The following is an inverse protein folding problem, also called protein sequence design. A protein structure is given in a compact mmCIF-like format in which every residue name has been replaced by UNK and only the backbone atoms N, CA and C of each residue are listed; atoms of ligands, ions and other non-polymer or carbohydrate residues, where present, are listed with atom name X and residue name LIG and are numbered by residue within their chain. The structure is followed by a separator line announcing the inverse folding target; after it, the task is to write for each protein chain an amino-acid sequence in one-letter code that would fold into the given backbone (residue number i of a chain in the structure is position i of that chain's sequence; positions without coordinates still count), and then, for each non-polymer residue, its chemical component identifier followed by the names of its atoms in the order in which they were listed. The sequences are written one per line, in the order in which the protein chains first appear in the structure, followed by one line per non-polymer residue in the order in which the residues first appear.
data_IF_252536595632
#
_entry.id   IF_252536595632
#
_cell.length_a   1.000
_cell.length_b   1.000
_cell.length_c   1.000
_cell.angle_alpha   90.00
_cell.angle_beta   90.00
_cell.angle_gamma   90.00
#
_symmetry.space_group_name_H-M   'P 1'
#
loop_
_entity.id
_entity.type
_entity.pdbx_description
1 polymer ?
#
# COMPACT_ATOMS: atom_id res chain seq x y z
N UNK A 1 -7.33 -15.51 -12.92
CA UNK A 1 -7.52 -14.15 -12.90
C UNK A 1 -5.81 -13.64 -14.01
N UNK A 2 -5.91 -12.88 -14.87
CA UNK A 2 -4.89 -12.72 -15.69
C UNK A 2 -4.39 -11.29 -14.75
N UNK A 3 -2.84 -10.71 -14.73
CA UNK A 3 -2.41 -9.74 -14.41
C UNK A 3 -2.70 -8.49 -15.11
N UNK A 4 -2.85 -8.48 -16.41
CA UNK A 4 -3.58 -7.35 -17.21
C UNK A 4 -4.86 -7.16 -17.36
N UNK A 5 -5.65 -7.97 -16.37
CA UNK A 5 -7.36 -7.96 -16.71
C UNK A 5 -7.34 -7.03 -15.30
N UNK A 6 -6.40 -7.82 -14.11
CA UNK A 6 -6.25 -6.97 -12.80
C UNK A 6 -5.85 -5.74 -12.97
N UNK A 7 -5.17 -5.43 -13.41
CA UNK A 7 -4.08 -3.75 -14.57
C UNK A 7 -5.49 -2.40 -14.69
N UNK A 8 -6.58 -3.26 -15.54
CA UNK A 8 -7.49 -2.75 -16.49
C UNK A 8 -8.50 -2.04 -15.87
N UNK A 9 -8.84 -2.96 -14.32
CA UNK A 9 -9.73 -2.97 -13.05
C UNK A 9 -8.96 -1.35 -12.57
N UNK A 10 -7.85 -1.35 -12.40
CA UNK A 10 -7.12 -0.37 -11.53
C UNK A 10 -7.21 0.68 -12.27
N UNK A 11 -7.05 0.91 -13.38
CA UNK A 11 -7.26 2.17 -14.86
C UNK A 11 -9.32 2.27 -14.68
N UNK A 12 -9.56 1.43 -15.16
CA UNK A 12 -10.79 1.62 -14.35
C UNK A 12 -11.11 2.45 -13.38
N UNK A 13 -10.95 2.09 -12.00
CA UNK A 13 -11.19 2.63 -10.65
C UNK A 13 -10.23 3.69 -10.81
N UNK A 14 -9.06 4.04 -11.02
CA UNK A 14 -8.23 5.53 -11.59
C UNK A 14 -9.24 6.35 -11.83
N UNK A 15 -9.73 6.13 -13.42
CA UNK A 15 -10.60 6.68 -14.22
C UNK A 15 -12.40 7.52 -13.57
N UNK A 16 -12.86 6.30 -13.14
CA UNK A 16 -14.46 6.81 -12.34
C UNK A 16 -13.81 6.23 -10.71
N UNK A 17 -13.32 6.14 -10.18
CA UNK A 17 -13.32 6.38 -8.34
C UNK A 17 -13.75 7.91 -8.10
N UNK A 18 -14.13 8.86 -8.76
CA UNK A 18 -14.98 10.01 -8.64
C UNK A 18 -16.09 10.17 -9.23
N UNK A 19 -16.30 9.47 -9.88
CA UNK A 19 -17.83 9.40 -10.68
C UNK A 19 -18.57 9.47 -10.28
N UNK A 20 -19.87 10.17 -10.02
CA UNK A 20 -21.25 9.73 -9.44
C UNK A 20 -22.33 8.80 -9.97
N UNK A 21 -22.64 7.88 -9.22
CA UNK A 21 -23.96 7.27 -9.61
C UNK A 21 -24.63 8.04 -10.34
N UNK A 22 -25.19 8.19 -11.89
CA UNK A 22 -26.81 8.95 -12.24
C UNK A 22 -27.73 8.28 -12.03
N UNK A 23 -28.17 7.39 -11.81
CA UNK A 23 -29.30 6.55 -10.71
C UNK A 23 -29.42 6.55 -9.46
N UNK A 24 -28.59 6.90 -8.64
CA UNK A 24 -28.44 6.72 -7.44
C UNK A 24 -27.11 8.06 -6.78
N UNK A 25 -28.43 9.49 -6.72
CA UNK A 25 -27.64 10.57 -6.03
C UNK A 25 -26.92 10.31 -4.61
N UNK A 26 -25.53 10.76 -4.56
CA UNK A 26 -25.27 10.88 -3.50
C UNK A 26 -24.21 9.39 -3.35
N UNK A 27 -24.06 8.55 -4.42
CA UNK A 27 -23.16 7.47 -4.20
C UNK A 27 -22.66 7.44 -5.66
N UNK A 28 -21.29 6.79 -5.57
CA UNK A 28 -20.20 6.74 -6.72
C UNK A 28 -20.85 5.39 -7.36
N UNK A 29 -20.37 5.71 -8.48
CA UNK A 29 -20.92 4.93 -10.04
C UNK A 29 -19.71 3.45 -9.41
N UNK A 30 -18.73 3.35 -8.96
CA UNK A 30 -17.79 2.11 -9.07
C UNK A 30 -18.80 1.21 -7.78
N UNK A 31 -19.37 2.15 -6.38
CA UNK A 31 -19.47 1.14 -5.13
C UNK A 31 -20.62 0.14 -5.62
N UNK A 32 -21.48 0.07 -7.44
CA UNK A 32 -22.73 -0.84 -7.62
C UNK A 32 -21.32 -1.89 -8.15
N UNK A 33 -19.88 -1.93 -8.05
CA UNK A 33 -19.47 -3.08 -8.74
C UNK A 33 -18.41 -3.62 -7.63
N UNK A 34 -18.48 -2.76 -6.37
CA UNK A 34 -18.15 -3.57 -5.31
C UNK A 34 -17.40 -5.39 -5.10
N UNK A 35 -18.30 -5.89 -5.45
CA UNK A 35 -18.76 -7.27 -5.07
C UNK A 35 -17.40 -7.80 -5.77
N UNK A 36 -17.43 -7.39 -7.19
CA UNK A 36 -16.43 -7.64 -8.20
C UNK A 36 -15.14 -7.29 -8.10
N UNK A 37 -14.84 -5.76 -7.63
CA UNK A 37 -13.60 -5.29 -6.88
C UNK A 37 -13.00 -6.41 -5.78
N UNK A 38 -13.79 -6.58 -5.36
CA UNK A 38 -13.55 -7.01 -3.80
C UNK A 38 -13.20 -8.74 -4.15
N UNK A 39 -13.85 -9.05 -4.85
CA UNK A 39 -13.41 -10.95 -5.89
C UNK A 39 -12.54 -10.93 -6.14
N UNK A 40 -11.99 -9.77 -7.28
CA UNK A 40 -11.04 -9.68 -8.04
C UNK A 40 -9.67 -9.55 -7.04
N UNK A 41 -9.51 -8.06 -6.09
CA UNK A 41 -8.71 -8.33 -4.89
C UNK A 41 -8.68 -9.43 -4.34
N UNK A 42 -9.25 -10.26 -3.75
CA UNK A 42 -9.20 -11.55 -3.71
C UNK A 42 -8.66 -12.53 -3.90
N UNK A 43 -9.21 -12.78 -5.41
CA UNK A 43 -8.67 -13.81 -6.14
C UNK A 43 -7.35 -13.30 -6.62
N UNK A 44 -6.32 -12.00 -6.89
CA UNK A 44 -4.91 -11.75 -7.04
C UNK A 44 -4.57 -11.85 -5.86
N UNK A 45 -4.94 -11.81 -4.71
CA UNK A 45 -4.15 -12.07 -3.43
C UNK A 45 -4.04 -13.31 -3.22
N UNK A 46 -4.55 -14.02 -3.52
CA UNK A 46 -4.81 -15.50 -3.14
C UNK A 46 -3.29 -16.40 -2.67
N UNK A 47 -3.02 -17.36 -1.70
CA UNK A 47 -1.65 -17.67 -1.54
C UNK A 47 -1.08 -18.40 -2.72
N UNK A 48 -2.22 -18.87 -3.96
CA UNK A 48 -1.61 -19.31 -4.87
C UNK A 48 -1.53 -18.70 -6.33
N UNK A 49 -1.68 -17.28 -6.09
CA UNK A 49 -1.59 -16.56 -6.96
C UNK A 49 0.34 -16.62 -7.16
N UNK A 50 0.45 -16.20 -8.83
CA UNK A 50 1.60 -15.80 -9.23
C UNK A 50 2.14 -14.71 -8.64
N UNK A 51 3.53 -14.21 -8.77
CA UNK A 51 4.11 -13.09 -8.22
C UNK A 51 3.82 -11.85 -9.01
N UNK A 52 3.38 -11.68 -10.33
CA UNK A 52 3.01 -10.78 -11.46
C UNK A 52 1.69 -10.56 -10.88
N UNK A 53 0.94 -10.96 -10.74
CA UNK A 53 -0.55 -11.47 -10.65
C UNK A 53 -0.45 -11.07 -9.08
N UNK A 54 -0.23 -11.44 -7.92
CA UNK A 54 0.03 -10.53 -6.37
C UNK A 54 0.22 -8.92 -6.71
N UNK A 55 1.51 -8.38 -7.51
CA UNK A 55 1.80 -7.42 -7.51
C UNK A 55 0.72 -6.63 -8.16
N UNK A 56 0.06 -6.73 -8.92
CA UNK A 56 -0.38 -6.00 -9.77
C UNK A 56 -1.96 -6.36 -8.48
N UNK A 57 -2.29 -7.07 -8.16
CA UNK A 57 -3.38 -7.55 -6.78
C UNK A 57 -3.14 -6.47 -5.84
N UNK A 58 -2.08 -5.69 -5.12
CA UNK A 58 -1.62 -4.94 -4.23
C UNK A 58 -1.83 -3.99 -4.86
N UNK A 59 -1.54 -3.46 -6.16
CA UNK A 59 -2.03 -2.15 -6.43
C UNK A 59 -3.65 -2.30 -6.03
N UNK A 60 -4.29 -2.96 -6.81
CA UNK A 60 -5.36 -2.83 -7.20
C UNK A 60 -6.07 -2.47 -5.80
N UNK A 61 -5.79 -3.39 -4.87
CA UNK A 61 -6.40 -3.51 -3.53
C UNK A 61 -6.17 -2.08 -2.85
N UNK A 62 -4.94 -1.57 -2.55
CA UNK A 62 -4.58 -0.32 -2.48
C UNK A 62 -5.37 1.06 -3.08
N UNK A 63 -5.83 0.57 -4.37
CA UNK A 63 -6.46 1.74 -4.72
C UNK A 63 -7.95 1.68 -4.29
N UNK A 64 -8.25 0.67 -4.18
CA UNK A 64 -9.82 0.11 -3.86
C UNK A 64 -9.89 0.94 -2.11
N UNK A 65 -9.06 0.26 -1.28
CA UNK A 65 -9.49 1.07 -0.05
C UNK A 65 -8.89 2.08 0.10
N UNK A 66 -8.25 3.30 -0.77
CA UNK A 66 -8.16 4.21 -0.77
C UNK A 66 -9.25 5.74 -1.63
N UNK A 67 -10.54 4.73 -2.42
CA UNK A 67 -10.83 5.42 -3.21
C UNK A 67 -12.81 5.66 -2.95
N UNK A 68 -12.95 5.04 -1.70
CA UNK A 68 -14.20 5.60 -0.69
C UNK A 68 -15.03 4.44 -1.40
N UNK A 69 -14.55 3.28 -2.39
CA UNK A 69 -15.83 2.90 -3.43
C UNK A 69 -15.97 1.45 -2.54
N UNK A 70 -15.52 1.42 -1.25
CA UNK A 70 -16.10 0.23 -0.57
C UNK A 70 -17.23 0.91 0.44
N UNK A 71 -17.82 2.22 0.65
CA UNK A 71 -18.83 2.58 0.57
C UNK A 71 -19.50 2.44 1.96
N UNK A 72 -18.87 2.49 3.23
CA UNK A 72 -18.86 2.11 4.35
C UNK A 72 -19.01 0.18 4.73
N UNK A 73 -18.53 -0.44 4.00
CA UNK A 73 -18.28 -1.61 4.27
C UNK A 73 -17.21 -2.15 5.16
N UNK A 74 -17.66 -2.22 6.56
CA UNK A 74 -16.02 -2.61 7.10
C UNK A 74 -15.24 -4.10 7.14
N UNK A 75 -16.60 -4.75 6.46
CA UNK A 75 -16.00 -6.18 6.42
C UNK A 75 -15.58 -6.56 5.49
N UNK A 76 -15.58 -5.99 4.22
CA UNK A 76 -14.65 -5.63 2.90
C UNK A 76 -13.70 -5.15 3.36
N UNK A 77 -12.94 -3.93 4.18
CA UNK A 77 -12.17 -3.35 4.22
C UNK A 77 -11.48 -4.14 5.76
N UNK A 78 -11.74 -4.54 6.58
CA UNK A 78 -10.59 -5.61 7.50
C UNK A 78 -10.56 -6.77 6.48
N UNK A 79 -11.23 -7.63 5.43
CA UNK A 79 -10.73 -8.30 4.54
C UNK A 79 -9.90 -8.33 4.00
N UNK A 80 -9.65 -7.10 2.85
CA UNK A 80 -8.47 -6.71 1.98
C UNK A 80 -7.41 -6.30 2.86
N UNK A 81 -7.47 -5.50 4.03
CA UNK A 81 -6.14 -5.68 4.84
C UNK A 81 -5.76 -6.65 5.42
N UNK A 82 -6.47 -7.51 5.18
CA UNK A 82 -5.82 -8.73 5.68
C UNK A 82 -5.27 -9.50 4.86
N UNK A 83 -5.69 -9.56 3.44
CA UNK A 83 -4.78 -9.79 2.37
C UNK A 83 -3.34 -9.29 2.03
N UNK A 84 -3.75 -7.61 1.98
CA UNK A 84 -2.38 -6.99 2.20
C UNK A 84 -1.30 -7.54 3.24
N UNK A 85 -1.91 -7.48 4.55
CA UNK A 85 -1.03 -7.81 5.79
C UNK A 85 -0.23 -9.33 5.18
N UNK A 86 -1.30 -10.17 4.87
CA UNK A 86 -0.60 -11.79 4.98
C UNK A 86 1.27 -11.59 4.46
N UNK A 87 1.08 -10.74 3.02
CA UNK A 87 2.86 -10.90 2.60
C UNK A 87 3.59 -10.45 3.59
N UNK A 88 3.00 -9.30 4.36
CA UNK A 88 3.93 -8.51 5.15
C UNK A 88 4.91 -9.66 6.31
N UNK A 89 4.12 -10.49 7.00
CA UNK A 89 4.55 -10.92 7.52
C UNK A 89 5.65 -12.28 7.36
N UNK A 90 6.01 -12.16 6.35
CA UNK A 90 6.43 -13.06 5.38
C UNK A 90 7.49 -11.94 4.62
N UNK A 91 7.41 -11.03 5.13
CA UNK A 91 8.27 -9.99 4.20
C UNK A 91 9.33 -9.98 3.34
N UNK A 92 10.52 -10.95 4.75
CA UNK A 92 11.76 -11.33 4.32
C UNK A 92 12.28 -12.59 3.37
N UNK A 93 11.58 -13.72 3.18
CA UNK A 93 11.19 -14.63 2.63
C UNK A 93 10.18 -14.60 1.14
N UNK A 94 9.79 -13.06 0.99
CA UNK A 94 9.16 -13.10 -0.27
C UNK A 94 10.08 -13.15 -1.27
N UNK A 95 10.13 -14.47 -1.97
CA UNK A 95 11.73 -14.22 -2.75
C UNK A 95 10.69 -15.43 -4.04
N UNK A 96 10.87 -15.43 -5.20
CA UNK A 96 10.33 -16.02 -6.47
C UNK A 96 11.27 -16.55 -7.39
N UNK A 97 12.22 -17.77 -6.71
CA UNK A 97 13.65 -18.60 -7.69
C UNK A 97 13.11 -18.71 -9.08
N UNK A 98 11.71 -18.84 -9.97
CA UNK A 98 11.47 -18.39 -10.83
C UNK A 98 11.39 -17.49 -11.61
N UNK A 99 11.76 -16.19 -11.46
CA UNK A 99 11.78 -15.10 -11.79
C UNK A 99 12.91 -14.35 -11.42
N UNK A 100 12.39 -12.95 -12.26
CA UNK A 100 14.03 -12.39 -12.23
C UNK A 100 13.75 -11.75 -10.38
N UNK A 101 14.87 -11.12 -10.29
CA UNK A 101 15.12 -10.85 -8.94
C UNK A 101 14.48 -8.99 -8.82
N UNK A 102 14.07 -8.31 -9.34
CA UNK A 102 13.23 -7.51 -9.71
C UNK A 102 11.57 -7.23 -9.84
N UNK A 103 11.44 -8.55 -9.69
CA UNK A 103 10.06 -8.83 -9.19
C UNK A 103 9.72 -9.07 -8.06
N UNK A 104 10.53 -9.70 -7.01
CA UNK A 104 10.44 -9.51 -5.99
C UNK A 104 11.34 -8.29 -4.99
N UNK A 105 11.53 -7.66 -5.43
CA UNK A 105 11.68 -6.07 -5.23
C UNK A 105 10.50 -5.69 -5.37
N UNK A 106 9.42 -5.20 -6.71
CA UNK A 106 8.45 -4.95 -6.75
C UNK A 106 7.40 -5.09 -6.05
N UNK A 107 7.37 -6.35 -5.39
CA UNK A 107 6.55 -6.56 -4.58
C UNK A 107 6.39 -6.06 -2.94
N UNK A 108 7.88 -6.51 -3.28
CA UNK A 108 7.91 -5.80 -1.57
C UNK A 108 8.00 -3.97 -1.68
N UNK A 109 8.27 -3.49 -2.84
CA UNK A 109 8.25 -2.38 -2.83
C UNK A 109 6.38 -1.94 -2.95
N UNK A 110 5.58 -2.47 -3.44
CA UNK A 110 4.11 -2.44 -3.73
C UNK A 110 3.15 -2.66 -2.57
N UNK A 111 4.05 -3.53 -1.54
CA UNK A 111 3.43 -4.13 -0.33
C UNK A 111 3.94 -3.34 0.58
N UNK A 112 4.87 -2.19 0.57
CA UNK A 112 4.94 -1.18 1.53
C UNK A 112 4.29 -0.02 1.24
N UNK A 113 4.37 0.28 -0.11
CA UNK A 113 3.71 1.38 -0.58
C UNK A 113 2.12 1.46 -0.19
N UNK A 114 1.23 0.39 -0.28
CA UNK A 114 0.14 -0.29 0.11
C UNK A 114 -0.29 0.18 1.59
N UNK A 115 0.62 -0.38 2.51
CA UNK A 115 0.65 0.01 3.89
C UNK A 115 0.66 1.35 4.40
N UNK A 116 1.62 2.00 3.59
CA UNK A 116 1.68 3.47 3.63
C UNK A 116 1.00 4.12 3.25
N UNK A 117 0.29 4.09 1.87
CA UNK A 117 -0.80 4.41 1.15
C UNK A 117 -2.62 4.34 2.66
N UNK A 118 -2.06 3.12 2.82
CA UNK A 118 -4.02 3.38 4.12
C UNK A 118 -3.32 3.78 5.38
N UNK A 119 -2.49 3.78 5.55
CA UNK A 119 -2.11 4.53 6.61
C UNK A 119 -2.15 6.19 6.78
N UNK A 120 -1.63 6.48 5.47
CA UNK A 120 -1.88 8.07 5.64
C UNK A 120 -3.46 8.69 4.72
N UNK A 121 -4.26 7.48 4.20
CA UNK A 121 -5.59 7.07 3.81
C UNK A 121 -6.43 7.84 5.29
N UNK A 122 -5.93 6.77 6.53
CA UNK A 122 -6.61 6.69 7.72
C UNK A 122 -6.53 8.06 8.11
N UNK A 123 -5.12 7.80 8.28
CA UNK A 123 -5.03 9.46 8.95
C UNK A 123 -5.26 10.78 8.22
N UNK A 124 -5.63 11.12 7.32
CA UNK A 124 -6.07 12.12 6.29
C UNK A 124 -7.21 12.22 7.53
N UNK A 125 -8.08 11.62 7.36
CA UNK A 125 -9.20 12.09 7.86
C UNK A 125 -9.28 12.41 9.42
N UNK A 126 -8.25 12.27 10.26
CA UNK A 126 -7.91 12.92 11.51
C UNK A 126 -7.81 13.99 11.43
N UNK A 127 -7.29 14.67 10.68
CA UNK A 127 -6.14 15.66 9.83
C UNK A 127 -6.86 16.94 9.39
N UNK A 128 -8.01 16.17 8.44
CA UNK A 128 -8.70 17.03 7.84
C UNK A 128 -10.23 17.73 8.08
N UNK A 129 -10.99 16.32 8.75
CA UNK A 129 -12.00 16.72 9.30
C UNK A 129 -11.79 16.58 10.72
N UNK A 130 -12.32 17.51 11.84
CA UNK A 130 -12.88 17.40 13.34
C UNK A 130 -13.78 16.27 13.30
N UNK A 131 -14.26 15.76 12.85
CA UNK A 131 -15.25 14.27 12.50
C UNK A 131 -14.27 13.03 12.70
N UNK A 132 -14.13 12.09 13.25
CA UNK A 132 -13.24 11.21 13.51
C UNK A 132 -13.38 10.01 12.44
N UNK A 133 -12.20 9.34 12.64
CA UNK A 133 -12.32 8.24 11.16
C UNK A 133 -13.23 7.85 10.87
N UNK A 134 -13.59 7.39 9.68
CA UNK A 134 -14.94 6.49 9.22
C UNK A 134 -14.49 5.18 9.84
N UNK A 135 -16.14 4.98 10.64
CA UNK A 135 -15.59 3.35 11.19
C UNK A 135 -15.68 2.30 10.42
N UNK A 136 -15.84 2.01 9.19
CA UNK A 136 -15.24 1.74 8.38
C UNK A 136 -13.98 1.00 8.66
N UNK A 137 -12.90 2.40 8.65
CA UNK A 137 -11.58 2.21 9.02
C UNK A 137 -10.97 2.45 10.36
N UNK A 138 -11.91 2.39 11.11
CA UNK A 138 -11.39 2.65 13.04
C UNK A 138 -10.95 0.96 12.97
N UNK A 139 -11.61 -0.03 12.17
CA UNK A 139 -10.60 -1.49 12.73
C UNK A 139 -9.21 -1.62 12.40
N UNK A 140 -8.70 -0.55 11.43
CA UNK A 140 -7.64 -0.74 10.93
C UNK A 140 -6.34 -0.15 12.17
N UNK A 141 -7.05 0.68 12.69
CA UNK A 141 -5.84 1.71 13.59
C UNK A 141 -5.46 0.36 14.86
N UNK A 142 -5.72 -0.28 15.25
CA UNK A 142 -5.22 -1.81 16.27
C UNK A 142 -4.34 -2.52 15.07
N UNK A 143 -4.42 -2.73 13.76
CA UNK A 143 -3.53 -3.63 13.33
C UNK A 143 -2.43 -2.53 12.53
N UNK A 144 -2.37 -1.42 12.55
CA UNK A 144 -1.23 -0.68 12.26
C UNK A 144 -0.12 -0.25 13.38
N UNK A 145 -0.99 -0.29 14.49
CA UNK A 145 -0.17 -0.51 15.74
C UNK A 145 0.66 -1.38 15.96
N UNK A 146 0.04 -2.81 15.70
CA UNK A 146 0.74 -3.97 16.02
C UNK A 146 2.27 -4.15 14.72
N UNK A 147 1.59 -3.67 13.73
CA UNK A 147 2.52 -3.95 12.36
C UNK A 147 3.33 -2.77 12.81
N UNK A 148 3.48 -1.38 12.84
CA UNK A 148 3.95 -0.08 13.31
C UNK A 148 5.66 -0.47 12.97
N UNK A 149 5.70 -1.14 14.41
CA UNK A 149 7.84 -0.91 13.98
C UNK A 149 8.76 -1.58 13.45
N UNK A 150 8.01 -2.46 13.04
CA UNK A 150 8.71 -3.31 11.61
C UNK A 150 8.27 -2.98 10.30
N UNK A 151 6.76 -2.41 9.78
CA UNK A 151 6.79 -1.59 8.68
C UNK A 151 7.82 -0.21 8.57
N UNK A 152 8.38 0.89 10.08
CA UNK A 152 8.92 1.75 10.22
C UNK A 152 10.37 1.43 9.85
N UNK A 153 10.84 -0.07 9.81
CA UNK A 153 12.25 -0.71 9.82
C UNK A 153 12.08 -0.74 7.78
N UNK A 154 11.26 -1.75 7.68
CA UNK A 154 11.41 -1.34 5.86
C UNK A 154 10.69 -0.40 5.44
N UNK A 155 9.96 0.98 5.90
CA UNK A 155 10.20 1.81 5.00
C UNK A 155 11.27 2.67 4.75
N UNK A 156 11.53 2.97 6.30
CA UNK A 156 13.47 3.56 6.11
C UNK A 156 14.56 2.48 5.56
N UNK A 157 14.12 1.56 5.44
CA UNK A 157 15.45 0.48 4.30
C UNK A 157 14.92 1.16 2.59
N UNK A 158 13.79 0.69 2.23
CA UNK A 158 13.15 1.09 0.99
C UNK A 158 13.80 2.61 1.01
N UNK A 159 13.32 3.45 1.57
CA UNK A 159 13.70 4.68 1.44
C UNK A 159 15.36 5.54 1.30
N UNK A 160 16.08 4.44 1.92
CA UNK A 160 17.39 4.68 1.92
C UNK A 160 18.26 3.76 0.63
N UNK A 161 17.49 2.70 0.06
CA UNK A 161 17.83 2.05 -1.32
C UNK A 161 17.45 3.03 -2.75
N UNK A 162 16.25 3.80 -2.50
CA UNK A 162 15.88 4.72 -2.96
C UNK A 162 16.74 5.91 -2.97
N UNK A 163 17.18 6.34 -1.85
CA UNK A 163 18.57 7.43 -2.20
C UNK A 163 19.64 7.74 -2.83
N UNK A 164 20.09 5.84 -3.15
CA UNK A 164 21.31 5.75 -3.16
C UNK A 164 21.26 5.16 -4.70
N UNK A 165 20.06 5.28 -5.08
CA UNK A 165 19.73 4.94 -6.86
C UNK A 165 19.98 6.16 -7.23
N UNK A 166 19.10 7.21 -6.46
CA UNK A 166 18.64 8.57 -7.23
C UNK A 166 19.53 9.32 -7.43
N UNK A 167 20.63 9.25 -6.06
CA UNK A 167 21.36 10.62 -5.92
C UNK A 167 23.20 9.72 -6.58
N UNK A 168 22.91 8.70 -7.12
CA UNK A 168 24.01 8.24 -7.76
C UNK A 168 25.38 8.35 -6.63
N UNK A 169 24.77 7.68 -5.85
CA UNK A 169 26.03 7.58 -4.63
C UNK A 169 27.20 6.71 -5.04
N UNK A 170 28.24 6.91 -4.77
CA UNK A 170 29.48 5.73 -5.42
C UNK A 170 29.32 4.88 -4.07
N UNK A 171 28.73 3.54 -4.60
CA UNK A 171 28.66 2.53 -3.44
C UNK A 171 29.56 2.15 -3.14
N UNK A 172 30.64 2.52 -2.97
CA UNK A 172 32.13 2.21 -2.90
C UNK A 172 32.83 1.68 -1.53
N UNK A 173 32.51 1.32 -0.22
CA UNK A 173 32.06 0.54 0.54
C UNK A 173 31.14 0.05 1.53
N UNK A 174 29.91 0.49 1.78
CA UNK A 174 28.79 0.28 2.69
C UNK A 174 27.78 0.17 2.80
N UNK A 175 27.16 0.04 1.24
CA UNK A 175 26.06 -0.14 1.36
C UNK A 175 25.62 -1.20 1.52
N UNK A 176 24.74 -1.72 2.15
CA UNK A 176 23.82 -3.02 2.10
C UNK A 176 22.45 -2.46 2.09
N UNK A 177 22.48 -3.30 0.72
CA UNK A 177 21.08 -3.10 0.00
C UNK A 177 19.79 -3.65 0.91
N UNK A 178 18.74 -2.98 1.29
CA UNK A 178 17.22 -3.93 2.13
C UNK A 178 16.62 -4.35 0.71
N UNK A 179 16.80 -4.24 -0.46
CA UNK A 179 15.71 -4.88 -1.05
C UNK A 179 17.10 -5.69 -1.93
N UNK A 180 16.82 -7.00 -1.82
CA UNK A 180 18.06 -8.31 -2.47
C UNK A 180 18.63 -7.62 -4.25
N UNK A 181 19.14 -7.82 -4.56
CA UNK A 181 19.76 -7.65 -5.83
C UNK A 181 19.38 -6.63 -6.24
N UNK A 182 19.26 -5.28 -5.47
CA UNK A 182 18.52 -3.72 -6.16
C UNK A 182 19.99 -3.29 -6.84
N UNK A 183 21.45 -3.53 -6.07
CA UNK A 183 22.60 -2.87 -6.43
C UNK A 183 23.21 -3.33 -7.73
N UNK A 184 22.49 -4.40 -8.68
CA UNK A 184 22.20 -4.45 -10.37
C UNK A 184 21.48 -3.46 -10.60
N UNK A 185 22.01 -2.85 -11.50
CA UNK A 185 21.94 -1.81 -12.93
C UNK A 185 20.83 -2.23 -13.38
N UNK A 186 20.84 -3.70 -14.06
CA UNK A 186 19.33 -4.00 -14.24
C UNK A 186 18.03 -4.30 -13.44
N UNK A 187 18.10 -4.51 -12.42
CA UNK A 187 17.18 -4.53 -11.14
C UNK A 187 16.95 -3.33 -10.76
N UNK A 188 17.76 -2.19 -10.46
CA UNK A 188 17.07 -1.26 -10.34
C UNK A 188 16.41 0.05 -11.22
N UNK A 189 17.35 -0.50 -12.63
CA UNK A 189 16.25 0.21 -13.83
C UNK A 189 14.92 -0.59 -13.95
N UNK A 190 14.57 -1.37 -13.65
CA UNK A 190 13.13 -2.38 -13.55
C UNK A 190 12.02 -1.51 -12.59
N UNK A 191 13.20 -1.65 -10.96
CA UNK A 191 11.96 -0.91 -9.88
C UNK A 191 11.99 0.50 -9.87
N UNK A 192 12.84 1.15 -10.83
CA UNK A 192 12.62 2.72 -10.18
C UNK A 192 11.31 3.29 -10.24
N UNK A 193 10.45 3.02 -11.51
CA UNK A 193 9.39 3.56 -11.50
C UNK A 193 8.38 3.10 -10.61
N UNK A 194 8.53 2.17 -9.83
CA UNK A 194 7.98 1.53 -8.71
C UNK A 194 8.59 2.16 -7.04
N UNK A 195 9.51 2.27 -7.11
CA UNK A 195 10.20 3.30 -6.20
C UNK A 195 9.92 5.27 -6.59
N UNK A 196 10.14 5.79 -7.92
CA UNK A 196 9.77 7.03 -7.90
C UNK A 196 8.10 7.13 -7.86
N UNK A 197 7.11 6.31 -7.80
CA UNK A 197 5.77 6.34 -7.12
C UNK A 197 5.23 5.94 -5.59
N UNK A 198 6.31 5.39 -5.26
CA UNK A 198 5.85 5.07 -3.76
C UNK A 198 6.66 5.66 -2.53
N UNK A 199 7.99 6.07 -3.24
CA UNK A 199 8.78 6.83 -1.93
C UNK A 199 7.98 8.05 -1.49
N UNK A 200 7.31 9.28 -1.88
CA UNK A 200 6.46 10.01 -0.92
C UNK A 200 5.47 9.52 -0.22
N UNK A 201 4.50 8.51 -0.39
CA UNK A 201 3.48 8.03 0.27
C UNK A 201 3.91 7.66 1.61
N UNK A 202 5.43 6.93 1.18
CA UNK A 202 5.98 6.14 2.30
C UNK A 202 6.39 6.80 3.15
N UNK A 203 7.55 8.15 2.60
CA UNK A 203 7.55 9.21 3.62
C UNK A 203 6.64 9.94 4.45
N UNK A 204 6.00 9.88 3.93
CA UNK A 204 4.47 10.65 4.46
C UNK A 204 4.14 9.85 5.50
N UNK A 205 3.88 8.91 5.57
CA UNK A 205 3.69 7.56 6.26
C UNK A 205 4.81 7.62 7.60
N UNK A 206 5.87 7.36 7.58
CA UNK A 206 7.10 7.64 8.19
C UNK A 206 7.17 9.31 9.06
N UNK A 207 6.63 10.34 8.18
CA UNK A 207 6.54 11.45 9.17
C UNK A 207 5.14 11.61 10.36
N UNK A 208 4.14 10.43 9.55
CA UNK A 208 3.05 10.72 10.84
C UNK A 208 3.17 9.67 11.66
N UNK A 209 4.10 8.92 12.11
CA UNK A 209 4.93 8.20 12.85
C UNK A 209 5.56 8.54 14.01
N UNK A 210 6.84 10.18 13.59
CA UNK A 210 7.10 10.87 14.58
C UNK A 210 6.17 12.31 14.78
N UNK A 211 5.09 12.31 14.52
CA UNK A 211 4.54 12.99 15.43
C UNK A 211 4.60 12.73 16.89
N UNK A 212 4.54 13.93 18.17
CA UNK A 212 4.46 13.08 19.01
C UNK A 212 2.91 13.01 19.53
N UNK A 213 2.20 11.90 20.30
CA UNK A 213 0.94 12.19 20.36
C UNK A 213 0.79 13.89 21.64
N UNK A 214 -0.06 14.74 21.28
CA UNK A 214 0.11 15.79 22.14
C UNK A 214 -0.75 15.06 23.09
N UNK A 215 0.06 14.95 24.09
CA UNK A 215 -0.53 14.61 25.59
C UNK A 215 -1.50 15.82 26.25
N UNK A 216 -2.74 15.62 25.56
CA UNK A 216 -3.97 16.58 26.30
C UNK A 216 -4.12 15.97 27.48
N UNK A 217 -2.77 16.19 28.50
CA UNK A 217 -3.10 16.44 29.93
C UNK A 217 -4.55 17.60 30.13
N UNK A 218 -5.59 16.83 30.39
CA UNK A 218 -6.17 16.95 31.65
C UNK A 218 -5.32 18.22 32.76
N UNK A 219 -5.84 19.34 32.24
CA UNK A 219 -5.98 20.41 33.74
C UNK A 219 -7.66 20.92 33.62
N UNK A 220 -7.96 19.80 34.47
CA UNK A 220 -8.94 20.67 35.34
C UNK A 220 -8.23 21.22 36.94
N UNK A 221 -8.28 22.27 36.59
CA UNK A 221 -8.09 23.21 38.28
C UNK A 221 -8.73 24.18 37.98
#
# INVERSE_FOLDING_TARGET
MRPISVGLLTAILDKFEKSPDPELPGHLLLEQYQAQLVSAVRTALDASSGPILLEAGLQLATKIMTSGVLGGDQVAVKRIFSLISRPLNDFKDVYYPSFAEWVSCQIKIRLLAAHASLKCYTFSFLRRHHSGVPDEYLALLPLFSKSSSILRKYWIGVLKDYSYICLCLDAKKNWNPFLDGIQSPLVSSKVQLSLEESWPVILQALALDAIPVNTHGDSKA
#
